data_IF_979758298252
#
_entry.id   IF_979758298252
#
_cell.length_a   1.000
_cell.length_b   1.000
_cell.length_c   1.000
_cell.angle_alpha   90.00
_cell.angle_beta   90.00
_cell.angle_gamma   90.00
#
_symmetry.space_group_name_H-M   'P 1'
#
loop_
_entity.id
_entity.type
_entity.pdbx_description
1 polymer ?
#
# COMPACT_ATOMS: atom_id res chain seq x y z
N UNK A 1 -13.17 -20.92 -19.37
CA UNK A 1 -11.62 -20.66 -18.92
C UNK A 1 -11.43 -20.34 -17.37
N UNK A 2 -10.75 -21.03 -16.53
CA UNK A 2 -10.11 -20.63 -14.78
C UNK A 2 -9.82 -19.73 -14.69
N UNK A 3 -10.80 -19.12 -13.64
CA UNK A 3 -10.58 -17.26 -13.18
C UNK A 3 -9.43 -17.82 -12.25
N UNK A 4 -8.38 -17.03 -11.81
CA UNK A 4 -7.33 -16.69 -10.48
C UNK A 4 -7.00 -15.09 -10.56
N UNK A 5 -6.28 -14.97 -9.79
CA UNK A 5 -5.68 -14.36 -9.48
C UNK A 5 -4.04 -13.93 -10.20
N UNK A 6 -4.17 -13.02 -11.32
CA UNK A 6 -2.99 -12.97 -11.92
C UNK A 6 -1.65 -11.84 -11.30
N UNK A 7 -0.62 -12.04 -11.56
CA UNK A 7 0.46 -11.68 -11.01
C UNK A 7 1.62 -11.29 -12.46
N UNK A 8 1.58 -10.02 -12.73
CA UNK A 8 2.44 -9.63 -14.11
C UNK A 8 3.53 -8.54 -13.29
N UNK A 9 4.71 -9.11 -13.52
CA UNK A 9 5.82 -8.15 -13.00
C UNK A 9 5.84 -6.67 -14.55
N UNK A 10 5.49 -5.70 -13.88
CA UNK A 10 5.27 -4.47 -14.91
C UNK A 10 6.05 -3.15 -14.54
N UNK A 11 6.56 -2.44 -15.24
CA UNK A 11 7.31 -1.06 -15.54
C UNK A 11 6.70 -0.02 -16.13
N UNK A 12 6.10 1.13 -15.52
CA UNK A 12 5.78 2.08 -15.99
C UNK A 12 6.66 2.80 -17.50
N UNK A 13 5.51 2.83 -18.37
CA UNK A 13 6.22 3.25 -19.84
C UNK A 13 7.03 4.88 -19.69
N UNK A 14 7.87 5.00 -19.98
CA UNK A 14 8.46 6.52 -19.66
C UNK A 14 7.90 7.27 -20.50
N UNK A 15 7.28 7.05 -21.69
CA UNK A 15 6.43 7.75 -22.17
C UNK A 15 5.09 8.26 -21.77
N UNK A 16 4.28 7.82 -20.44
CA UNK A 16 3.31 8.03 -19.54
C UNK A 16 4.02 9.12 -18.63
N UNK A 17 3.44 10.38 -18.28
CA UNK A 17 4.85 11.04 -17.44
C UNK A 17 3.27 10.84 -16.28
N UNK A 18 2.04 11.24 -15.95
CA UNK A 18 0.87 11.08 -15.09
C UNK A 18 1.06 9.74 -14.18
N UNK A 19 1.01 10.11 -12.68
CA UNK A 19 1.13 9.22 -11.77
C UNK A 19 -0.29 7.65 -12.06
N UNK A 20 0.28 7.18 -12.37
CA UNK A 20 -0.39 6.09 -12.55
C UNK A 20 -1.18 5.27 -11.00
N UNK A 21 -2.16 5.59 -10.72
CA UNK A 21 -3.02 5.32 -9.31
C UNK A 21 -3.48 3.81 -9.24
N UNK A 22 -2.89 2.80 -8.00
CA UNK A 22 -3.38 1.46 -7.51
C UNK A 22 -5.20 1.39 -7.95
N UNK A 23 -5.33 0.13 -8.35
CA UNK A 23 -7.38 -0.10 -8.18
C UNK A 23 -8.02 1.24 -9.74
N UNK A 24 -6.86 1.89 -10.77
CA UNK A 24 -7.46 2.59 -11.87
C UNK A 24 -8.02 1.34 -12.93
N UNK A 25 -9.11 1.80 -13.53
CA UNK A 25 -9.16 0.40 -14.40
C UNK A 25 -8.48 0.52 -15.51
N UNK A 26 -7.59 -0.47 -15.92
CA UNK A 26 -6.87 -0.53 -17.20
C UNK A 26 -7.43 -1.48 -18.33
N UNK A 27 -7.25 -1.45 -19.73
CA UNK A 27 -6.90 -2.84 -20.10
C UNK A 27 -5.58 -3.07 -20.46
N UNK A 28 -5.56 -4.45 -20.29
CA UNK A 28 -4.64 -5.20 -19.86
C UNK A 28 -4.83 -6.10 -21.39
N UNK A 29 -3.77 -6.22 -22.32
CA UNK A 29 -3.33 -7.06 -23.40
C UNK A 29 -2.23 -7.85 -22.79
N UNK A 30 -3.11 -9.28 -22.96
CA UNK A 30 -1.98 -10.41 -21.77
C UNK A 30 -1.77 -11.14 -23.27
N UNK A 31 -0.89 -11.63 -23.60
CA UNK A 31 -0.81 -11.99 -25.02
C UNK A 31 -1.87 -12.04 -26.20
N UNK A 32 -2.29 -12.98 -26.22
CA UNK A 32 -3.23 -12.70 -27.36
C UNK A 32 -5.07 -12.47 -26.55
N UNK A 33 -5.06 -11.95 -25.55
CA UNK A 33 -6.39 -11.47 -24.66
C UNK A 33 -6.34 -10.13 -24.25
N UNK A 34 -7.23 -9.90 -24.78
CA UNK A 34 -7.89 -8.28 -23.64
C UNK A 34 -8.79 -8.22 -22.59
N UNK A 35 -8.52 -7.56 -21.92
CA UNK A 35 -8.94 -7.71 -20.51
C UNK A 35 -9.23 -6.43 -19.46
N UNK A 36 -10.23 -5.86 -19.49
CA UNK A 36 -10.22 -4.83 -18.30
C UNK A 36 -10.11 -5.03 -17.30
N UNK A 37 -9.14 -4.58 -16.25
CA UNK A 37 -9.14 -4.79 -14.49
C UNK A 37 -8.88 -3.48 -14.05
N UNK A 38 -8.95 -3.78 -12.86
CA UNK A 38 -8.18 -2.51 -11.94
C UNK A 38 -6.94 -3.43 -11.43
N UNK A 39 -5.80 -3.13 -11.48
CA UNK A 39 -4.66 -3.41 -10.91
C UNK A 39 -4.56 -3.00 -9.20
N UNK A 40 -3.64 -4.06 -8.48
CA UNK A 40 -3.10 -4.07 -7.44
C UNK A 40 -1.58 -4.28 -7.96
N UNK A 41 -1.01 -2.55 -7.48
CA UNK A 41 0.33 -2.70 -7.23
C UNK A 41 1.17 -3.04 -5.72
N UNK A 42 2.04 -3.82 -5.99
CA UNK A 42 2.94 -4.30 -5.03
C UNK A 42 4.08 -4.74 -5.10
N UNK A 43 5.16 -4.15 -4.29
CA UNK A 43 6.66 -4.73 -4.00
C UNK A 43 6.91 -5.84 -4.57
N UNK A 44 7.86 -5.84 -5.61
CA UNK A 44 8.68 -7.55 -5.86
C UNK A 44 9.92 -7.58 -4.60
N UNK A 45 9.58 -8.27 -4.12
CA UNK A 45 10.96 -8.38 -2.72
C UNK A 45 10.86 -9.79 -2.66
N UNK A 46 11.62 -10.62 -2.11
CA UNK A 46 12.03 -12.21 -1.57
C UNK A 46 11.40 -12.98 -0.41
N UNK A 47 10.37 -12.06 0.16
CA UNK A 47 9.41 -12.53 1.25
C UNK A 47 8.33 -12.10 1.07
N UNK A 48 7.26 -13.61 1.52
CA UNK A 48 6.23 -13.42 1.43
C UNK A 48 5.17 -12.56 1.43
N UNK A 49 5.19 -11.22 2.08
CA UNK A 49 4.75 -10.39 2.36
C UNK A 49 5.09 -9.12 1.46
N UNK A 50 4.11 -8.86 0.68
CA UNK A 50 4.23 -8.00 0.02
C UNK A 50 3.93 -6.24 0.04
N UNK A 51 4.52 -4.88 -0.23
CA UNK A 51 3.71 -4.10 0.63
C UNK A 51 3.14 -3.60 -0.94
N UNK A 52 1.63 -2.69 -0.59
CA UNK A 52 1.06 -2.79 -1.32
C UNK A 52 1.82 -0.85 -1.90
N UNK A 53 2.09 -0.39 -2.87
CA UNK A 53 1.78 1.19 -3.37
C UNK A 53 0.70 1.51 -3.80
N UNK A 54 0.56 2.18 -3.53
CA UNK A 54 -0.56 3.49 -4.12
C UNK A 54 -0.68 4.01 -5.78
N UNK A 55 0.86 4.04 -6.12
CA UNK A 55 0.86 4.62 -7.59
C UNK A 55 2.18 3.53 -7.91
N UNK A 56 2.19 3.33 -9.35
CA UNK A 56 3.03 2.72 -10.07
C UNK A 56 4.17 4.02 -9.49
N UNK A 57 5.44 3.78 -9.52
CA UNK A 57 6.37 4.62 -9.34
C UNK A 57 7.02 4.57 -10.58
N UNK A 58 7.71 5.32 -11.48
CA UNK A 58 8.90 4.75 -12.54
C UNK A 58 10.04 4.47 -12.35
N UNK A 59 10.11 3.89 -13.34
CA UNK A 59 11.72 3.48 -13.77
C UNK A 59 11.90 1.81 -12.44
N UNK A 60 11.04 1.39 -12.01
CA UNK A 60 11.02 0.74 -10.59
C UNK A 60 9.61 -0.28 -10.76
N UNK A 61 10.61 -1.45 -11.12
CA UNK A 61 9.91 -2.76 -11.45
C UNK A 61 8.65 -3.05 -10.20
N UNK A 62 7.11 -3.18 -10.73
CA UNK A 62 6.34 -3.73 -9.65
C UNK A 62 5.51 -5.06 -9.97
N UNK A 63 5.20 -5.30 -8.79
CA UNK A 63 4.27 -6.35 -9.69
C UNK A 63 2.26 -5.96 -9.58
N UNK A 64 2.04 -6.30 -10.60
CA UNK A 64 0.08 -5.75 -10.50
C UNK A 64 -0.40 -7.17 -10.47
N UNK A 65 -1.28 -7.25 -9.62
CA UNK A 65 -2.05 -8.31 -9.60
C UNK A 65 -3.55 -8.05 -9.74
N UNK A 66 -4.08 -9.04 -10.38
CA UNK A 66 -5.74 -8.39 -10.82
C UNK A 66 -6.28 -9.99 -10.94
N UNK A 67 -7.92 -9.77 -10.86
CA UNK A 67 -8.45 -11.35 -11.18
C UNK A 67 -8.52 -11.37 -12.75
N UNK A 68 -8.18 -12.46 -13.27
CA UNK A 68 -8.18 -12.88 -14.83
C UNK A 68 -8.42 -14.06 -15.26
N UNK A 69 -8.05 -14.55 -16.32
CA UNK A 69 -8.25 -15.79 -16.51
C UNK A 69 -6.83 -16.11 -16.44
N UNK A 70 -6.51 -17.84 -16.16
CA UNK A 70 -5.09 -18.22 -15.89
C UNK A 70 -4.23 -17.87 -17.95
N UNK A 71 -3.07 -17.39 -16.99
CA UNK A 71 -2.34 -17.31 -18.38
C UNK A 71 -0.76 -17.90 -18.05
N UNK A 72 -0.32 -18.47 -19.03
CA UNK A 72 1.42 -19.11 -18.40
C UNK A 72 2.17 -18.33 -19.08
N UNK A 73 3.58 -18.18 -18.16
CA UNK A 73 4.73 -17.72 -18.46
C UNK A 73 5.26 -18.33 -19.23
N UNK A 74 5.97 -17.78 -20.54
CA UNK A 74 6.57 -16.54 -20.88
C UNK A 74 5.11 -16.06 -22.15
N UNK A 75 4.53 -14.72 -21.20
CA UNK A 75 3.67 -13.52 -22.26
C UNK A 75 3.48 -12.79 -22.02
N UNK A 76 3.68 -11.71 -22.51
CA UNK A 76 4.00 -10.18 -22.99
C UNK A 76 2.23 -9.21 -22.18
N UNK A 77 2.90 -8.60 -21.46
CA UNK A 77 1.66 -7.68 -20.77
C UNK A 77 1.45 -6.32 -21.26
N UNK A 78 0.58 -5.97 -21.96
CA UNK A 78 1.06 -4.35 -21.87
C UNK A 78 -0.20 -3.96 -21.18
N UNK A 79 -0.50 -2.66 -21.12
CA UNK A 79 -1.86 -2.12 -20.58
C UNK A 79 -1.99 -0.53 -20.76
N UNK A 80 -2.61 -0.28 -20.98
CA UNK A 80 -3.37 1.04 -21.84
C UNK A 80 -4.59 1.80 -20.78
N UNK A 81 -4.84 2.94 -20.61
CA UNK A 81 -5.34 3.85 -20.34
C UNK A 81 -6.16 4.70 -21.19
N UNK A 82 -7.67 4.57 -21.14
CA UNK A 82 -8.62 5.50 -22.00
C UNK A 82 -8.17 6.82 -21.38
N UNK A 83 -7.92 7.73 -22.30
CA UNK A 83 -7.81 9.27 -21.99
C UNK A 83 -8.77 10.10 -23.51
N UNK A 84 -9.29 10.41 -22.86
CA UNK A 84 -10.53 11.68 -23.63
C UNK A 84 -9.29 12.57 -24.13
N UNK A 85 -8.44 12.64 -25.58
CA UNK A 85 -8.19 13.77 -26.64
C UNK A 85 -8.84 14.48 -27.18
N UNK A 86 -8.29 15.74 -27.75
CA UNK A 86 -9.05 16.53 -28.46
C UNK A 86 -9.55 16.05 -29.78
N UNK A 87 -8.90 14.68 -30.17
CA UNK A 87 -9.50 14.26 -31.32
C UNK A 87 -10.50 12.89 -30.84
N UNK A 88 -10.88 12.66 -29.39
CA UNK A 88 -11.30 11.46 -29.45
C UNK A 88 -11.16 10.81 -28.20
N UNK A 89 -11.69 9.91 -28.12
CA UNK A 89 -10.94 8.47 -26.75
C UNK A 89 -10.38 8.16 -27.64
N UNK A 90 -8.89 8.09 -26.83
CA UNK A 90 -7.54 7.80 -27.07
C UNK A 90 -7.00 6.64 -25.84
N UNK A 91 -5.97 5.38 -26.16
CA UNK A 91 -5.60 4.80 -25.25
C UNK A 91 -4.04 5.20 -25.31
N UNK A 92 -3.45 5.54 -24.05
CA UNK A 92 -2.23 5.68 -23.98
C UNK A 92 -1.34 4.15 -23.04
N UNK A 93 -0.53 3.99 -24.00
CA UNK A 93 0.38 2.81 -23.39
C UNK A 93 1.04 3.56 -21.58
N UNK A 94 -0.02 2.70 -20.23
CA UNK A 94 0.99 3.50 -19.59
C UNK A 94 2.17 2.33 -18.23
N UNK A 95 1.86 0.73 -18.83
CA UNK A 95 2.66 -0.21 -18.20
C UNK A 95 3.35 -0.89 -19.47
N UNK A 96 4.57 -2.02 -19.17
CA UNK A 96 4.52 -3.13 -20.07
C UNK A 96 5.47 -3.83 -19.23
N UNK A 97 5.38 -4.87 -19.59
CA UNK A 97 5.56 -6.00 -18.56
C UNK A 97 5.48 -7.78 -19.09
N UNK A 98 5.53 -8.71 -18.23
CA UNK A 98 5.34 -9.64 -18.64
C UNK A 98 4.43 -10.61 -17.51
N UNK A 99 3.92 -11.92 -17.45
CA UNK A 99 3.47 -12.50 -16.73
C UNK A 99 4.39 -13.63 -16.04
N UNK A 100 3.62 -13.14 -14.48
CA UNK A 100 4.95 -14.19 -13.81
C UNK A 100 4.26 -15.17 -12.88
N UNK A 101 3.34 -15.12 -12.17
CA UNK A 101 2.29 -16.45 -11.22
C UNK A 101 0.94 -16.35 -11.69
N UNK A 102 0.42 -17.51 -11.53
CA UNK A 102 -0.92 -17.45 -11.34
C UNK A 102 -0.79 -17.63 -9.70
N UNK A 103 -1.71 -17.04 -8.96
CA UNK A 103 -1.69 -17.51 -7.49
C UNK A 103 -1.90 -16.96 -6.33
N UNK A 104 -3.18 -17.43 -6.28
CA UNK A 104 -4.39 -16.70 -5.36
C UNK A 104 -3.66 -16.44 -3.87
N UNK A 105 -2.46 -16.98 -3.56
CA UNK A 105 -2.12 -16.78 -1.98
C UNK A 105 -1.18 -15.84 -1.29
N UNK A 106 -0.30 -15.10 -2.71
CA UNK A 106 0.07 -13.99 -2.40
C UNK A 106 -0.53 -12.92 -2.13
N UNK A 107 0.50 -12.29 -0.40
CA UNK A 107 0.32 -11.53 0.56
C UNK A 107 0.54 -10.23 0.26
N UNK A 108 -0.33 -9.58 -0.07
CA UNK A 108 -0.18 -8.06 -0.56
C UNK A 108 -0.87 -6.94 0.66
N UNK A 109 -0.30 -6.39 1.42
CA UNK A 109 -0.41 -5.56 2.42
C UNK A 109 -0.47 -4.28 2.27
N UNK A 110 -1.61 -3.61 2.88
CA UNK A 110 -1.25 -1.86 3.05
C UNK A 110 -0.90 -1.58 4.20
N UNK A 111 0.23 -0.83 4.21
CA UNK A 111 0.51 -0.02 5.53
C UNK A 111 -0.15 0.88 5.50
N UNK A 112 -0.72 1.40 6.62
CA UNK A 112 -1.40 2.47 7.82
C UNK A 112 -0.46 3.40 8.67
N UNK A 113 -0.40 4.50 8.94
CA UNK A 113 0.94 4.85 9.67
C UNK A 113 -0.22 5.99 10.54
N UNK A 114 -0.51 5.33 11.64
CA UNK A 114 -0.94 6.34 12.61
C UNK A 114 -0.05 7.40 13.38
N UNK A 115 -0.21 8.94 13.22
CA UNK A 115 1.02 9.71 13.73
C UNK A 115 0.19 10.21 14.75
N UNK A 116 0.84 10.73 16.26
CA UNK A 116 0.57 11.37 17.20
C UNK A 116 1.76 12.24 17.74
N UNK A 117 1.48 13.20 18.64
CA UNK A 117 2.75 14.54 18.78
C UNK A 117 2.96 14.36 20.48
N UNK A 118 3.66 14.56 20.87
CA UNK A 118 4.26 14.42 22.24
C UNK A 118 3.84 15.59 23.07
N UNK A 119 2.98 15.51 24.05
CA UNK A 119 2.37 16.49 24.56
C UNK A 119 3.08 17.21 25.81
N UNK A 120 3.52 16.38 26.74
CA UNK A 120 4.66 16.47 27.84
C UNK A 120 5.65 15.06 27.68
N UNK A 121 7.14 15.43 27.97
CA UNK A 121 7.72 14.86 27.92
C UNK A 121 8.41 14.92 28.96
N UNK A 122 9.08 13.55 30.11
CA UNK A 122 9.92 13.06 30.75
C UNK A 122 10.66 11.68 30.99
N UNK A 123 12.05 12.32 30.33
CA UNK A 123 13.02 11.23 29.99
C UNK A 123 12.53 10.39 29.26
N UNK A 124 12.31 9.19 29.33
CA UNK A 124 11.99 8.06 28.34
C UNK A 124 10.38 8.02 28.66
N UNK A 125 9.86 9.14 29.31
CA UNK A 125 7.90 8.75 29.27
C UNK A 125 7.66 9.84 28.53
N UNK A 126 6.85 9.54 27.82
CA UNK A 126 6.03 10.53 26.74
C UNK A 126 4.65 11.06 27.32
N UNK A 127 3.87 11.20 27.27
CA UNK A 127 2.49 11.45 27.16
C UNK A 127 2.02 12.20 25.58
N UNK A 128 1.05 11.19 24.53
CA UNK A 128 1.02 11.65 23.69
C UNK A 128 -0.46 11.83 23.31
N UNK A 129 -0.54 12.84 22.07
CA UNK A 129 -1.85 13.32 21.97
C UNK A 129 -2.59 13.27 20.45
N UNK A 130 -3.39 13.23 19.87
CA UNK A 130 -3.53 13.34 18.36
C UNK A 130 -3.67 11.84 17.32
N UNK A 131 -2.98 10.93 18.17
CA UNK A 131 -2.78 9.43 17.65
C UNK A 131 -4.60 8.95 17.53
N UNK A 132 -4.83 8.82 18.71
CA UNK A 132 -6.57 8.46 18.99
C UNK A 132 -7.27 10.03 19.88
N UNK A 133 -8.66 9.17 19.08
CA UNK A 133 -9.45 10.26 20.14
C UNK A 133 -10.19 9.76 21.26
N UNK A 134 -10.48 8.20 21.12
CA UNK A 134 -11.13 7.83 22.81
C UNK A 134 -9.99 7.06 23.25
N UNK A 135 -10.37 6.72 24.44
CA UNK A 135 -9.57 6.07 25.20
C UNK A 135 -9.30 4.26 24.93
N UNK A 136 -11.15 3.97 24.45
CA UNK A 136 -10.99 2.59 24.12
C UNK A 136 -9.68 2.20 23.01
N UNK A 137 -10.25 2.80 22.09
CA UNK A 137 -9.13 2.77 20.95
C UNK A 137 -7.57 2.55 21.37
N UNK A 138 -7.17 3.39 22.59
CA UNK A 138 -5.57 3.43 23.17
C UNK A 138 -5.74 1.72 24.04
N UNK A 139 -6.83 1.43 24.51
CA UNK A 139 -6.82 -0.07 24.95
C UNK A 139 -6.36 -0.83 23.91
N UNK A 140 -7.37 -1.03 23.39
CA UNK A 140 -7.45 -1.96 22.05
C UNK A 140 -6.21 -1.86 21.53
N UNK A 141 -5.51 -0.71 20.74
CA UNK A 141 -3.90 -0.78 20.48
C UNK A 141 -3.03 -0.74 20.91
N UNK A 142 -2.91 -1.19 22.42
CA UNK A 142 -1.75 -1.47 23.29
C UNK A 142 -0.88 -2.01 23.07
N UNK A 143 -1.12 -3.19 22.08
CA UNK A 143 -0.06 -4.11 22.03
C UNK A 143 1.03 -3.80 20.89
N UNK A 144 0.80 -2.31 20.03
CA UNK A 144 1.21 -1.95 19.02
C UNK A 144 2.42 -1.21 19.32
N UNK A 145 3.47 -1.42 18.69
CA UNK A 145 4.77 -1.17 18.96
C UNK A 145 5.09 0.79 18.21
N UNK A 146 5.15 1.44 18.83
CA UNK A 146 5.75 2.89 18.46
C UNK A 146 6.77 2.81 18.28
N UNK A 147 6.87 3.91 16.75
CA UNK A 147 8.23 4.59 16.72
C UNK A 147 8.24 5.96 16.90
N UNK A 148 9.81 6.60 16.07
CA UNK A 148 9.74 7.69 16.36
C UNK A 148 10.66 8.33 14.82
N UNK A 149 10.06 9.66 14.55
CA UNK A 149 11.16 10.07 13.02
C UNK A 149 12.26 9.85 13.28
N UNK A 150 13.11 10.08 14.43
CA UNK A 150 14.18 9.92 15.31
C UNK A 150 14.95 8.67 15.52
N UNK A 151 14.13 7.39 15.06
CA UNK A 151 14.36 6.43 15.67
C UNK A 151 14.29 5.64 16.92
N UNK A 152 13.60 6.20 17.11
CA UNK A 152 13.47 5.62 19.03
C UNK A 152 11.94 4.92 18.76
N UNK A 153 12.52 3.73 20.12
CA UNK A 153 11.16 2.86 19.70
C UNK A 153 10.45 2.84 21.06
N UNK A 154 9.05 2.31 21.32
CA UNK A 154 8.51 2.86 22.27
C UNK A 154 7.56 1.82 22.28
N UNK A 155 6.29 1.66 23.69
CA UNK A 155 4.89 1.07 23.86
C UNK A 155 4.11 1.96 24.56
N UNK A 156 2.94 1.80 24.10
CA UNK A 156 1.88 2.32 24.86
C UNK A 156 1.49 1.95 26.36
N UNK A 157 1.68 2.39 26.89
CA UNK A 157 1.46 2.00 28.45
C UNK A 157 -0.08 2.06 29.29
N UNK A 158 -0.38 2.96 29.05
CA UNK A 158 -2.22 3.66 29.31
C UNK A 158 -2.63 4.49 29.06
N UNK A 159 -4.17 4.89 28.96
CA UNK A 159 -4.88 5.77 28.43
C UNK A 159 -5.01 6.92 29.74
N UNK A 160 -5.12 8.23 29.53
CA UNK A 160 -5.37 8.80 30.15
C UNK A 160 -6.18 9.82 30.05
N UNK A 161 -7.13 9.98 30.81
CA UNK A 161 -8.53 10.36 30.62
C UNK A 161 -9.33 10.10 30.45
N UNK A 162 -10.45 11.08 29.53
CA UNK A 162 -11.73 10.87 28.94
C UNK A 162 -11.39 10.96 27.24
N UNK A 163 -10.31 11.81 27.22
CA UNK A 163 -9.69 11.80 26.09
C UNK A 163 -8.68 11.21 25.36
N UNK A 164 -8.04 10.66 23.80
CA UNK A 164 -7.38 9.76 23.36
C UNK A 164 -6.19 10.39 23.56
N UNK A 165 -5.39 10.67 24.98
CA UNK A 165 -4.24 11.11 25.51
C UNK A 165 -4.03 9.76 26.16
N UNK A 166 -2.30 9.43 25.88
CA UNK A 166 -1.68 8.21 26.13
C UNK A 166 -0.61 7.93 26.93
N UNK A 167 -0.33 7.64 28.16
CA UNK A 167 0.89 7.67 28.39
C UNK A 167 1.91 6.29 27.64
N UNK A 168 2.91 6.86 27.29
CA UNK A 168 3.92 5.51 26.11
C UNK A 168 5.11 5.85 26.87
N UNK A 169 6.02 5.01 26.76
CA UNK A 169 7.29 4.50 27.28
C UNK A 169 8.37 4.57 25.99
N UNK A 170 9.69 4.67 25.75
CA UNK A 170 10.50 4.54 25.21
C UNK A 170 11.55 3.98 25.30
N UNK A 171 12.78 4.16 24.46
CA UNK A 171 13.87 3.37 24.76
C UNK A 171 15.09 4.38 25.11
N UNK A 172 15.03 5.88 25.13
CA UNK A 172 15.24 7.31 25.22
C UNK A 172 14.81 8.20 25.32
N UNK A 173 15.32 9.08 25.46
CA UNK A 173 14.70 10.75 25.70
C UNK A 173 13.85 11.45 24.29
N UNK A 174 12.29 11.60 24.07
CA UNK A 174 12.13 12.01 23.12
C UNK A 174 12.12 13.71 23.37
N UNK A 175 12.31 14.25 22.11
CA UNK A 175 12.10 16.03 21.74
C UNK A 175 10.92 15.89 21.57
N UNK A 176 10.24 17.28 22.08
CA UNK A 176 8.81 17.64 21.88
C UNK A 176 8.50 18.13 20.53
N UNK A 177 9.61 17.93 19.33
CA UNK A 177 9.23 18.12 18.22
C UNK A 177 9.22 16.89 17.47
N UNK A 178 9.37 16.00 17.79
CA UNK A 178 9.51 14.42 17.27
C UNK A 178 7.58 14.27 17.45
N UNK A 179 7.42 13.23 15.84
CA UNK A 179 6.54 12.92 15.69
C UNK A 179 6.39 11.46 15.94
N UNK A 180 5.67 11.03 17.18
CA UNK A 180 5.15 9.47 17.24
C UNK A 180 4.49 8.34 16.27
N UNK A 181 4.57 7.80 15.72
CA UNK A 181 4.27 6.89 14.42
C UNK A 181 3.61 5.29 15.34
N UNK A 182 2.88 4.77 14.78
CA UNK A 182 2.76 3.65 14.93
C UNK A 182 2.52 3.12 13.58
N UNK A 183 2.57 2.01 13.21
CA UNK A 183 2.46 0.76 11.89
C UNK A 183 1.78 -0.24 12.11
N UNK A 184 0.66 -0.19 11.43
CA UNK A 184 -0.30 -1.03 10.83
C UNK A 184 -0.46 -1.84 9.46
N UNK A 185 -1.31 -3.13 9.39
CA UNK A 185 -1.00 -3.35 7.82
C UNK A 185 -2.50 -4.24 7.60
N UNK A 186 -2.75 -4.04 6.49
CA UNK A 186 -4.30 -4.21 6.58
C UNK A 186 -4.13 -5.31 4.98
N UNK A 187 -4.20 -6.57 4.87
CA UNK A 187 -4.24 -7.62 3.61
C UNK A 187 -5.00 -6.80 2.89
N UNK A 188 -5.02 -6.88 1.63
CA UNK A 188 -5.87 -6.24 0.51
C UNK A 188 -5.77 -7.04 -0.56
N UNK A 189 -6.82 -7.10 -1.48
CA UNK A 189 -6.98 -7.93 -2.48
C UNK A 189 -8.01 -7.03 -3.54
N UNK A 190 -7.44 -7.52 -4.87
CA UNK A 190 -7.69 -6.85 -6.18
C UNK A 190 -8.86 -6.59 -6.17
N UNK A 191 -9.50 -5.70 -7.22
CA UNK A 191 -11.23 -5.08 -7.21
C UNK A 191 -11.65 -6.10 -8.11
N UNK A 192 -12.66 -6.67 -8.29
CA UNK A 192 -13.62 -7.88 -9.62
C UNK A 192 -13.74 -6.77 -9.66
N UNK A 193 -13.67 -6.43 -11.22
CA UNK A 193 -14.51 -5.24 -11.73
C UNK A 193 -15.75 -6.74 -12.41
N UNK A 194 -16.84 -5.92 -11.98
CA UNK A 194 -17.99 -6.40 -12.90
C UNK A 194 -18.25 -6.33 -14.48
N UNK A 195 -17.64 -6.74 -15.42
CA UNK A 195 -18.21 -6.23 -17.10
C UNK A 195 -19.43 -5.53 -17.39
#
# INVERSE_FOLDING_TARGET
CKLTVMHYGVTKTPSYEPPLRSKTPLWFHVGFRRERAAPIFSTDGLGDKHKFERFLHHRRPSMASVYGPVAYPPSPVLAFKEEMTAAGMGAALVMSGSVRKADPDRVILKRIILTGVPFKVHKSKAVVRQMFFTPDDIRWFKPLELWTKYGMRGKIRDAIGTHGHMKCLFNGVITQRDTICATMYKRIFPKFLLA
#
